data_IF_428138312862
#
_entry.id   IF_428138312862
#
_cell.length_a   1.000
_cell.length_b   1.000
_cell.length_c   1.000
_cell.angle_alpha   90.00
_cell.angle_beta   90.00
_cell.angle_gamma   90.00
#
_symmetry.space_group_name_H-M   'P 1'
#
loop_
_entity.id
_entity.type
_entity.pdbx_description
1 polymer ?
#
# COMPACT_ATOMS: atom_id res chain seq x y z
N UNK A 1 1.72 10.86 -10.34
CA UNK A 1 2.53 9.43 -10.15
C UNK A 1 1.48 9.25 -8.18
N UNK A 2 1.18 10.20 -7.80
CA UNK A 2 0.95 10.53 -5.63
C UNK A 2 -0.58 8.79 -5.89
N UNK A 3 -0.55 8.35 -4.95
CA UNK A 3 -1.76 7.78 -4.53
C UNK A 3 -2.90 8.73 -4.17
N UNK A 4 -3.95 8.72 -4.44
CA UNK A 4 -5.19 9.61 -4.02
C UNK A 4 -6.37 9.07 -4.16
N UNK A 5 -7.36 9.45 -4.01
CA UNK A 5 -8.87 9.04 -4.47
C UNK A 5 -9.08 9.47 -6.16
N UNK A 6 -10.25 9.25 -6.08
CA UNK A 6 -10.70 9.03 -7.51
C UNK A 6 -11.49 10.34 -7.43
N UNK A 7 -12.24 11.07 -7.28
CA UNK A 7 -12.49 12.26 -7.16
C UNK A 7 -10.95 13.31 -7.27
N UNK A 8 -10.17 13.44 -6.09
CA UNK A 8 -9.32 14.11 -6.77
C UNK A 8 -8.63 13.76 -8.26
N UNK A 9 -8.07 12.95 -8.50
CA UNK A 9 -7.67 12.79 -9.91
C UNK A 9 -8.55 12.92 -10.74
N UNK A 10 -9.69 13.02 -10.81
CA UNK A 10 -10.81 13.31 -11.81
C UNK A 10 -10.75 15.18 -12.10
N UNK A 11 -10.97 15.55 -10.86
CA UNK A 11 -10.96 17.08 -10.41
C UNK A 11 -9.55 17.43 -11.18
N UNK A 12 -8.65 17.01 -10.90
CA UNK A 12 -7.14 17.45 -11.36
C UNK A 12 -6.84 17.31 -13.14
N UNK A 13 -7.73 16.09 -13.50
CA UNK A 13 -7.52 16.22 -14.83
C UNK A 13 -9.14 16.80 -15.54
N UNK A 14 -10.01 17.29 -15.40
CA UNK A 14 -10.92 18.21 -15.91
C UNK A 14 -10.09 19.64 -16.17
N UNK A 15 -9.57 20.39 -14.76
CA UNK A 15 -8.66 21.67 -15.04
C UNK A 15 -7.46 21.50 -15.74
N UNK A 16 -6.91 20.35 -16.07
CA UNK A 16 -5.88 20.19 -16.63
C UNK A 16 -6.16 20.01 -18.54
N UNK A 17 -7.13 19.22 -18.49
CA UNK A 17 -7.77 19.09 -19.79
C UNK A 17 -8.46 20.47 -20.19
N UNK A 18 -8.77 21.25 -19.42
CA UNK A 18 -9.59 22.52 -20.21
C UNK A 18 -8.90 23.59 -20.46
N UNK A 19 -7.95 23.27 -20.15
CA UNK A 19 -6.30 24.27 -20.66
C UNK A 19 -5.85 23.80 -21.78
N UNK A 20 -5.68 22.90 -22.36
CA UNK A 20 -5.32 21.92 -23.86
C UNK A 20 -4.28 21.07 -23.05
N UNK A 21 -3.81 20.86 -21.83
CA UNK A 21 -2.93 19.92 -21.40
C UNK A 21 -3.52 18.22 -21.67
N UNK A 22 -2.83 17.28 -21.49
CA UNK A 22 -2.67 16.09 -21.73
C UNK A 22 -2.76 15.32 -19.66
N UNK A 23 -3.51 14.92 -19.83
CA UNK A 23 -3.89 13.98 -18.15
C UNK A 23 -3.51 12.78 -17.78
N UNK A 24 -2.57 12.00 -17.74
CA UNK A 24 -2.45 10.53 -16.80
C UNK A 24 -1.97 10.44 -15.34
N UNK A 25 -3.06 9.63 -15.16
CA UNK A 25 -2.57 8.95 -13.43
C UNK A 25 -1.64 8.16 -13.68
N UNK A 26 -0.58 7.45 -12.97
CA UNK A 26 -0.13 6.96 -13.06
C UNK A 26 0.26 6.32 -11.89
N UNK A 27 -0.16 6.10 -10.56
CA UNK A 27 0.23 5.78 -9.08
C UNK A 27 1.00 3.82 -9.23
N UNK A 28 2.13 3.80 -8.20
CA UNK A 28 3.13 3.15 -8.58
C UNK A 28 2.91 2.27 -7.30
N UNK A 29 2.67 0.97 -7.55
CA UNK A 29 3.16 -0.26 -6.09
C UNK A 29 4.37 -0.66 -6.08
N UNK A 30 5.09 -0.76 -4.66
CA UNK A 30 5.96 -1.19 -4.61
C UNK A 30 6.46 -0.11 -3.38
N UNK A 31 7.89 -0.27 -2.92
CA UNK A 31 8.37 0.21 -1.65
C UNK A 31 9.96 1.38 -1.77
N UNK A 32 10.68 1.56 -1.49
CA UNK A 32 11.95 2.46 -1.99
C UNK A 32 12.89 1.92 -2.59
N UNK A 33 12.98 0.26 -2.14
CA UNK A 33 14.08 -0.41 -2.43
C UNK A 33 13.42 -0.96 -4.16
N UNK A 34 12.18 -1.16 -4.39
CA UNK A 34 11.90 -1.58 -5.61
C UNK A 34 11.73 -0.47 -6.87
N UNK A 35 11.84 1.10 -6.31
CA UNK A 35 11.48 2.26 -6.95
C UNK A 35 13.24 2.59 -7.06
N UNK A 36 14.58 2.24 -6.08
CA UNK A 36 16.13 2.40 -6.69
C UNK A 36 15.92 1.49 -7.71
N UNK A 37 15.62 0.18 -7.92
CA UNK A 37 15.73 -0.78 -8.49
C UNK A 37 15.15 -0.60 -10.13
N UNK A 38 14.40 0.16 -10.03
CA UNK A 38 13.77 0.51 -11.07
C UNK A 38 12.68 -0.65 -11.49
N UNK A 39 11.93 -1.65 -10.33
CA UNK A 39 11.25 -2.86 -10.14
C UNK A 39 9.28 -2.48 -9.24
N UNK A 40 9.09 -1.07 -10.29
CA UNK A 40 7.67 -0.89 -9.48
C UNK A 40 6.59 -1.50 -10.27
N UNK A 41 5.64 -1.46 -9.90
CA UNK A 41 4.27 -1.80 -10.80
C UNK A 41 3.31 -0.64 -10.99
N UNK A 42 3.61 -0.27 -12.38
CA UNK A 42 2.77 1.15 -12.53
C UNK A 42 1.15 1.08 -12.92
N UNK A 43 0.21 1.65 -12.09
CA UNK A 43 -1.38 1.26 -12.86
C UNK A 43 -1.53 2.56 -13.24
N UNK A 44 -2.02 2.50 -14.37
CA UNK A 44 -2.02 4.23 -15.18
C UNK A 44 -3.71 4.00 -15.93
N UNK A 45 -4.61 5.24 -15.49
CA UNK A 45 -5.61 5.69 -16.54
C UNK A 45 -5.13 6.69 -16.60
N UNK A 46 -6.14 7.44 -18.02
CA UNK A 46 -6.47 8.56 -18.43
C UNK A 46 -5.85 8.25 -20.09
N UNK A 47 -4.85 9.35 -20.70
CA UNK A 47 -4.81 9.58 -22.13
C UNK A 47 -4.02 8.59 -22.41
N UNK A 48 -4.94 7.79 -23.01
CA UNK A 48 -4.09 6.37 -23.89
C UNK A 48 -3.06 6.66 -24.61
N UNK A 49 -2.86 7.82 -25.59
CA UNK A 49 -1.13 8.46 -26.59
C UNK A 49 -0.43 8.55 -25.46
N UNK A 50 -0.94 9.13 -24.29
CA UNK A 50 -0.23 9.92 -23.39
C UNK A 50 1.00 8.76 -22.35
N UNK A 51 -0.10 7.34 -22.28
CA UNK A 51 0.58 6.35 -21.57
C UNK A 51 1.51 5.42 -22.63
N UNK A 52 1.26 5.57 -23.86
CA UNK A 52 2.61 5.43 -25.35
C UNK A 52 3.20 5.96 -25.28
N UNK A 53 3.28 7.39 -25.53
CA UNK A 53 4.15 8.48 -25.12
C UNK A 53 5.51 8.04 -23.93
N UNK A 54 5.21 8.19 -22.86
CA UNK A 54 5.63 7.30 -21.48
C UNK A 54 6.49 6.14 -21.18
N UNK A 55 5.93 5.45 -22.42
CA UNK A 55 6.52 3.73 -22.64
C UNK A 55 7.92 3.78 -22.01
N UNK A 56 9.09 4.54 -22.40
CA UNK A 56 10.79 4.23 -21.77
C UNK A 56 10.47 4.94 -21.05
N UNK A 57 9.92 5.88 -20.25
CA UNK A 57 9.62 6.05 -18.99
C UNK A 57 9.63 5.15 -17.99
N UNK A 58 8.51 4.48 -18.53
CA UNK A 58 7.70 3.25 -17.41
C UNK A 58 8.50 2.06 -17.41
N UNK A 59 9.35 1.53 -18.85
CA UNK A 59 10.32 0.87 -18.39
C UNK A 59 11.45 0.76 -18.18
N UNK A 60 12.02 2.25 -17.86
CA UNK A 60 13.55 2.73 -16.75
C UNK A 60 12.98 2.52 -15.31
N UNK A 61 11.79 2.70 -14.65
CA UNK A 61 10.93 2.92 -13.57
C UNK A 61 9.93 1.61 -12.89
N UNK A 62 9.70 0.97 -13.77
CA UNK A 62 9.34 0.11 -13.51
C UNK A 62 8.90 -1.39 -13.92
N UNK A 63 9.39 -2.43 -13.49
CA UNK A 63 9.22 -4.10 -13.81
C UNK A 63 7.83 -4.39 -15.38
N UNK A 64 7.05 -3.34 -14.32
CA UNK A 64 5.86 -3.75 -15.62
C UNK A 64 4.43 -2.37 -15.36
N UNK A 65 3.56 -2.06 -16.46
CA UNK A 65 2.87 -1.22 -16.32
C UNK A 65 1.60 -1.50 -16.65
N UNK A 66 0.38 -1.12 -15.84
CA UNK A 66 -0.99 -1.51 -16.93
C UNK A 66 -1.70 -0.37 -16.93
N UNK A 67 -2.52 -0.31 -18.35
CA UNK A 67 -3.30 0.75 -18.37
C UNK A 67 -5.00 0.05 -18.58
N UNK A 68 -5.45 0.74 -17.38
CA UNK A 68 -6.26 0.67 -16.26
C UNK A 68 -7.92 1.76 -17.40
N UNK A 69 -7.85 2.33 -18.23
CA UNK A 69 -9.00 2.74 -19.04
C UNK A 69 -8.76 3.97 -18.77
N UNK A 70 -10.29 4.83 -18.50
CA UNK A 70 -10.34 6.29 -17.97
C UNK A 70 -9.91 6.60 -16.27
N UNK A 71 -9.54 8.08 -16.51
CA UNK A 71 -9.21 8.26 -15.37
C UNK A 71 -10.04 8.29 -14.02
N UNK A 72 -9.75 7.89 -12.94
CA UNK A 72 -10.48 7.13 -11.31
C UNK A 72 -10.27 5.53 -11.60
N UNK A 73 -9.73 5.03 -12.84
CA UNK A 73 -9.63 3.86 -12.38
C UNK A 73 -7.87 3.19 -11.97
N UNK A 74 -7.45 3.80 -12.43
CA UNK A 74 -5.67 3.62 -11.11
C UNK A 74 -5.79 4.03 -9.62
N UNK A 75 -6.33 5.13 -9.52
CA UNK A 75 -6.47 5.80 -8.23
C UNK A 75 -7.47 4.70 -7.42
N UNK A 76 -8.45 3.90 -7.76
CA UNK A 76 -9.46 2.88 -7.21
C UNK A 76 -8.60 1.52 -7.27
N UNK A 77 -7.86 1.23 -7.86
CA UNK A 77 -7.08 0.01 -8.18
C UNK A 77 -5.95 0.24 -7.14
N UNK A 78 -5.47 1.41 -7.03
CA UNK A 78 -4.04 1.25 -6.53
C UNK A 78 -4.80 1.16 -4.78
N UNK A 79 -5.75 1.71 -4.24
CA UNK A 79 -6.52 2.19 -2.80
C UNK A 79 -7.07 0.51 -2.74
N UNK A 80 -7.45 -0.32 -3.81
CA UNK A 80 -7.51 -1.82 -3.07
C UNK A 80 -6.42 -2.50 -2.77
N UNK A 81 -5.11 -2.04 -3.72
CA UNK A 81 -4.03 -2.89 -3.64
C UNK A 81 -3.63 -2.36 -1.79
N UNK A 82 -3.38 -1.66 -1.77
CA UNK A 82 -3.04 -1.30 -0.67
C UNK A 82 -3.81 -1.07 0.74
N UNK A 83 -5.13 -1.51 0.17
CA UNK A 83 -5.97 -1.90 1.29
C UNK A 83 -5.57 -2.89 1.64
N UNK A 84 -5.45 -4.10 1.02
CA UNK A 84 -5.50 -5.66 0.78
C UNK A 84 -3.67 -5.26 2.07
N UNK A 85 -2.78 -4.58 1.37
CA UNK A 85 -2.04 -5.27 1.76
C UNK A 85 -1.42 -4.25 3.20
N UNK A 86 -2.16 -3.15 3.21
CA UNK A 86 -2.37 -2.69 5.05
C UNK A 86 -3.01 -3.43 5.76
N UNK A 87 -4.30 -4.08 5.67
CA UNK A 87 -4.58 -5.47 6.16
C UNK A 87 -4.11 -6.64 6.49
N UNK A 88 -3.32 -7.10 5.11
CA UNK A 88 -2.47 -8.22 5.34
C UNK A 88 -1.21 -7.77 7.10
N UNK A 89 -0.54 -6.62 6.83
CA UNK A 89 0.42 -5.46 7.63
C UNK A 89 -0.21 -6.30 9.24
N UNK A 90 -1.22 -5.47 9.34
CA UNK A 90 -1.96 -5.39 10.53
C UNK A 90 -2.35 -7.02 11.16
N UNK A 91 -2.59 -7.94 10.20
CA UNK A 91 -2.60 -9.52 10.53
C UNK A 91 -1.36 -9.89 10.83
N UNK A 92 -0.41 -9.70 10.09
CA UNK A 92 0.76 -10.27 10.21
C UNK A 92 1.72 -9.96 11.43
N UNK A 93 1.46 -8.39 12.30
CA UNK A 93 1.69 -7.64 13.42
C UNK A 93 1.12 -8.43 14.25
N UNK A 94 -0.15 -8.67 14.63
CA UNK A 94 -1.39 -9.61 15.45
C UNK A 94 -0.75 -11.00 15.54
N UNK A 95 -0.38 -11.65 14.78
CA UNK A 95 0.05 -12.89 15.23
C UNK A 95 1.10 -13.01 15.75
N UNK A 96 2.40 -11.81 15.04
CA UNK A 96 3.78 -11.98 15.31
C UNK A 96 3.67 -11.23 17.07
N UNK A 97 2.73 -10.35 17.49
CA UNK A 97 2.80 -10.50 18.84
C UNK A 97 1.73 -11.26 19.95
N UNK A 98 0.78 -12.59 19.21
CA UNK A 98 0.18 -13.04 20.00
C UNK A 98 1.37 -14.72 20.26
N UNK A 99 1.98 -14.69 19.56
CA UNK A 99 3.22 -15.71 19.46
C UNK A 99 3.70 -15.58 20.30
N UNK A 100 4.20 -13.87 20.87
CA UNK A 100 5.50 -13.31 21.58
C UNK A 100 4.33 -13.54 23.11
N UNK A 101 2.93 -13.00 23.28
CA UNK A 101 2.13 -13.47 24.40
C UNK A 101 2.09 -14.80 25.09
N UNK A 102 1.75 -15.75 24.21
CA UNK A 102 1.62 -16.98 24.64
C UNK A 102 3.18 -17.65 24.78
N UNK A 103 4.20 -17.31 24.70
CA UNK A 103 5.28 -18.24 24.83
C UNK A 103 6.07 -18.64 23.54
N UNK A 104 5.43 -18.47 22.38
CA UNK A 104 5.67 -19.12 21.25
C UNK A 104 6.87 -18.08 20.56
N UNK A 105 7.47 -18.95 20.04
CA UNK A 105 9.18 -18.57 19.34
C UNK A 105 8.71 -17.77 17.67
N UNK A 106 8.10 -16.33 18.07
CA UNK A 106 8.10 -15.65 16.73
C UNK A 106 8.90 -15.89 15.04
N UNK A 107 10.30 -16.35 15.26
CA UNK A 107 10.99 -16.58 14.28
C UNK A 107 10.61 -17.84 13.78
N UNK A 108 10.31 -19.44 14.56
CA UNK A 108 9.30 -20.54 14.35
C UNK A 108 7.79 -20.15 13.56
N UNK A 109 7.55 -19.26 13.90
CA UNK A 109 5.89 -18.92 13.34
C UNK A 109 6.36 -18.46 12.26
N UNK A 110 7.14 -17.66 11.42
CA UNK A 110 8.01 -16.86 10.29
C UNK A 110 8.32 -18.32 9.44
N UNK A 111 8.69 -18.73 10.20
CA UNK A 111 9.67 -20.66 9.51
C UNK A 111 8.56 -21.82 8.77
N UNK A 112 7.64 -21.49 10.36
CA UNK A 112 6.07 -22.36 9.56
C UNK A 112 5.18 -21.53 8.45
N UNK A 113 4.93 -19.81 8.54
CA UNK A 113 4.49 -19.67 7.23
C UNK A 113 4.72 -19.23 6.23
N UNK A 114 6.75 -19.37 5.93
CA UNK A 114 6.90 -19.79 4.97
C UNK A 114 7.24 -21.05 4.61
N UNK A 115 6.99 -21.99 4.92
CA UNK A 115 6.70 -23.30 4.33
C UNK A 115 5.06 -23.68 3.65
N UNK A 116 4.26 -22.43 4.05
CA UNK A 116 2.45 -22.83 3.70
C UNK A 116 2.58 -21.77 2.61
N UNK A 117 1.25 -21.91 2.11
CA UNK A 117 0.70 -21.18 0.98
C UNK A 117 0.70 -19.69 1.11
N UNK A 118 0.70 -19.16 2.15
CA UNK A 118 0.85 -17.91 2.41
C UNK A 118 2.30 -17.12 2.20
N UNK A 119 3.15 -17.97 1.93
CA UNK A 119 5.00 -17.70 2.04
C UNK A 119 4.68 -16.46 0.74
N UNK A 120 5.31 -15.34 1.01
CA UNK A 120 5.46 -14.27 -0.28
C UNK A 120 6.57 -13.08 0.51
N UNK A 121 7.41 -12.51 -0.58
CA UNK A 121 8.34 -11.84 0.13
C UNK A 121 8.38 -10.81 0.98
N UNK A 122 6.71 -10.23 0.62
CA UNK A 122 6.44 -9.02 1.70
C UNK A 122 5.99 -9.78 2.85
N UNK A 123 5.66 -11.19 3.03
CA UNK A 123 5.43 -11.45 4.77
C UNK A 123 6.68 -11.76 5.27
N UNK A 124 7.71 -12.23 4.62
CA UNK A 124 9.00 -12.65 4.80
C UNK A 124 10.17 -11.61 5.82
N UNK A 125 9.93 -10.45 4.65
CA UNK A 125 10.94 -9.22 4.91
C UNK A 125 10.00 -8.23 6.25
N UNK A 126 8.92 -8.80 6.06
CA UNK A 126 7.99 -7.72 6.96
C UNK A 126 8.11 -8.17 8.64
N UNK A 127 8.50 -9.55 8.61
CA UNK A 127 8.66 -10.74 9.38
C UNK A 127 10.06 -10.36 10.15
N UNK A 128 11.24 -10.44 9.25
CA UNK A 128 12.33 -10.45 9.79
C UNK A 128 12.72 -8.39 10.22
N UNK A 129 11.90 -8.00 9.50
CA UNK A 129 11.83 -6.43 9.75
C UNK A 129 11.54 -6.11 11.55
N UNK A 130 10.38 -6.48 11.83
CA UNK A 130 10.06 -6.81 13.18
C UNK A 130 10.66 -7.93 14.40
N UNK A 131 11.57 -8.96 14.03
CA UNK A 131 12.17 -9.72 14.81
C UNK A 131 13.77 -8.97 15.04
N UNK A 132 14.01 -7.99 13.77
CA UNK A 132 15.44 -7.86 14.32
C UNK A 132 15.27 -6.24 14.48
N UNK A 133 14.06 -5.61 15.22
CA UNK A 133 13.45 -4.24 15.28
C UNK A 133 13.79 -3.26 14.40
N UNK A 134 13.59 -2.98 13.35
CA UNK A 134 14.09 -2.65 12.66
C UNK A 134 12.86 -1.86 11.43
N UNK A 135 12.46 -0.44 11.99
CA UNK A 135 11.50 -0.18 11.43
C UNK A 135 11.49 1.30 10.17
N UNK A 136 12.90 0.72 9.79
CA UNK A 136 13.29 1.50 8.82
C UNK A 136 12.15 1.90 7.59
N UNK A 137 11.69 3.03 6.99
CA UNK A 137 10.98 3.31 6.17
C UNK A 137 10.82 2.95 5.15
N UNK A 138 10.64 1.78 4.08
CA UNK A 138 10.31 1.08 2.92
C UNK A 138 9.06 1.82 2.27
N UNK A 139 7.99 1.90 3.16
CA UNK A 139 6.83 2.53 2.47
C UNK A 139 6.33 3.11 4.25
N UNK A 140 5.82 4.42 4.47
CA UNK A 140 5.78 4.63 5.40
C UNK A 140 4.23 4.92 6.41
N UNK A 141 4.45 4.33 7.38
CA UNK A 141 3.28 4.01 8.19
C UNK A 141 1.81 5.32 7.94
N UNK A 142 2.39 6.36 7.82
CA UNK A 142 1.36 7.77 7.70
C UNK A 142 0.75 7.43 6.20
N UNK A 143 1.36 6.97 5.55
CA UNK A 143 1.08 6.44 3.88
C UNK A 143 -0.04 5.65 4.18
N UNK A 144 0.67 4.19 4.45
CA UNK A 144 -0.66 3.14 4.36
C UNK A 144 -2.20 3.23 5.00
N UNK A 145 -1.77 4.10 6.35
CA UNK A 145 -2.96 4.70 7.12
C UNK A 145 -3.95 5.05 5.77
N UNK A 146 -3.31 6.46 4.99
CA UNK A 146 -4.03 7.34 4.78
C UNK A 146 -4.29 6.15 3.48
N UNK A 147 -4.07 5.48 3.02
CA UNK A 147 -4.77 4.68 2.07
C UNK A 147 -5.52 3.93 2.44
N UNK A 148 -5.79 3.41 3.43
CA UNK A 148 -6.51 2.81 4.22
C UNK A 148 -8.09 3.40 4.38
N UNK A 149 -7.75 4.50 5.04
CA UNK A 149 -8.92 5.71 4.89
C UNK A 149 -9.91 6.33 3.69
N UNK A 150 -8.85 6.28 2.51
CA UNK A 150 -9.53 7.17 1.42
C UNK A 150 -10.36 5.25 0.39
N UNK A 151 -9.52 4.21 1.25
CA UNK A 151 -10.31 2.97 0.46
C UNK A 151 -11.64 2.28 1.43
N UNK A 152 -11.50 2.72 2.73
CA UNK A 152 -13.04 2.67 3.04
C UNK A 152 -13.85 3.60 2.99
N UNK A 153 -13.17 5.18 2.58
CA UNK A 153 -14.30 5.93 1.50
C UNK A 153 -14.74 5.82 0.66
N UNK A 154 -13.75 5.09 0.07
CA UNK A 154 -14.11 4.53 -1.97
C UNK A 154 -15.42 2.98 -1.28
N UNK A 155 -15.21 2.37 -0.39
CA UNK A 155 -16.76 1.35 -0.28
C UNK A 155 -17.65 2.57 0.62
N UNK A 156 -17.48 3.20 0.97
CA UNK A 156 -18.91 4.17 1.33
C UNK A 156 -19.59 4.67 0.58
N UNK A 157 -18.70 5.18 -0.73
CA UNK A 157 -19.56 5.88 -1.90
C UNK A 157 -20.21 4.92 -2.59
N UNK A 158 -20.02 3.41 -2.51
CA UNK A 158 -21.07 2.40 -3.72
C UNK A 158 -21.69 1.41 -2.07
N UNK A 159 -21.81 1.98 -1.10
CA UNK A 159 -22.62 1.47 -0.18
C UNK A 159 -21.88 -0.25 -0.34
N UNK A 160 -20.50 -0.38 -0.12
CA UNK A 160 -20.07 -1.67 -0.04
C UNK A 160 -18.84 -1.80 1.21
N UNK A 161 -19.55 -2.60 2.64
CA UNK A 161 -18.79 -2.23 3.72
C UNK A 161 -17.28 -3.36 3.58
N UNK A 162 -16.52 -2.51 4.26
CA UNK A 162 -15.18 -3.26 4.59
C UNK A 162 -14.61 -2.91 5.77
N UNK A 163 -15.13 -4.23 6.54
CA UNK A 163 -14.88 -4.22 8.00
C UNK A 163 -13.73 -4.61 8.24
N UNK A 164 -12.50 -5.64 7.40
CA UNK A 164 -11.35 -5.63 7.03
C UNK A 164 -10.49 -4.87 7.28
N UNK A 165 -10.75 -3.80 6.38
CA UNK A 165 -10.24 -2.49 6.51
C UNK A 165 -10.37 -1.47 7.26
N UNK A 166 -11.50 -1.62 8.10
CA UNK A 166 -12.11 -0.83 8.99
C UNK A 166 -11.43 -0.92 10.25
N UNK A 167 -10.74 -2.39 10.76
CA UNK A 167 -10.41 -3.00 11.73
C UNK A 167 -8.52 -2.45 11.51
N UNK A 168 -8.31 -2.87 10.40
CA UNK A 168 -6.62 -2.64 9.94
C UNK A 168 -6.31 -0.94 10.54
N UNK A 169 -7.51 0.63 10.13
CA UNK A 169 -7.34 1.34 10.02
C UNK A 169 -7.36 2.10 11.11
N UNK A 170 -7.78 1.60 12.28
CA UNK A 170 -7.81 2.52 13.89
C UNK A 170 -6.86 1.41 14.48
N UNK A 171 -6.15 0.11 13.91
CA UNK A 171 -4.93 -0.40 14.56
C UNK A 171 -3.52 0.90 14.14
N UNK A 172 -3.81 1.26 12.87
CA UNK A 172 -3.20 1.82 12.32
C UNK A 172 -3.27 3.59 13.16
N UNK A 173 -4.13 3.85 13.21
CA UNK A 173 -4.41 5.26 13.76
C UNK A 173 -3.88 4.91 15.22
N UNK A 174 -3.79 4.00 16.01
CA UNK A 174 -3.30 3.96 17.36
C UNK A 174 -1.75 3.78 17.21
N UNK A 175 -0.73 3.39 15.99
CA UNK A 175 0.40 3.37 16.03
C UNK A 175 0.76 4.81 15.61
N UNK A 176 0.19 5.63 15.24
CA UNK A 176 0.37 6.85 14.61
C UNK A 176 0.44 7.67 15.83
N UNK A 177 -0.57 7.28 17.01
CA UNK A 177 -0.75 8.36 18.14
C UNK A 177 0.28 7.51 19.06
N UNK A 178 1.09 6.52 18.42
CA UNK A 178 2.13 6.01 18.81
C UNK A 178 3.43 6.71 18.49
N UNK A 179 3.13 7.53 17.95
CA UNK A 179 4.80 8.60 16.85
C UNK A 179 5.51 7.45 16.04
N UNK A 180 4.12 6.55 15.77
CA UNK A 180 4.72 5.69 14.53
C UNK A 180 4.76 6.04 13.09
N UNK A 181 4.26 7.66 12.70
CA UNK A 181 3.33 8.02 11.47
C UNK A 181 4.94 7.89 10.12
N UNK A 182 6.25 8.19 10.77
CA UNK A 182 7.42 8.42 10.12
C UNK A 182 8.42 6.82 10.03
N UNK A 183 7.36 5.64 10.17
CA UNK A 183 8.70 4.49 10.32
C UNK A 183 7.94 3.95 9.36
N UNK A 184 8.47 2.85 9.00
CA UNK A 184 7.88 1.71 8.23
C UNK A 184 6.06 1.60 8.30
N UNK A 185 5.17 1.19 7.65
CA UNK A 185 4.05 0.45 7.86
C UNK A 185 4.62 -1.01 9.12
N UNK A 186 5.44 -1.89 9.00
CA UNK A 186 5.29 -2.24 10.00
C UNK A 186 5.72 -2.33 11.20
N UNK A 187 5.50 -0.98 11.69
CA UNK A 187 5.54 -0.51 13.27
C UNK A 187 3.98 -0.48 13.37
N UNK A 188 3.14 -0.90 12.95
CA UNK A 188 1.85 -0.82 13.42
C UNK A 188 1.95 -2.57 14.43
N UNK A 189 2.95 -3.22 14.73
CA UNK A 189 3.82 -4.25 15.20
C UNK A 189 3.53 -3.63 16.89
N UNK A 190 4.06 -2.16 17.11
CA UNK A 190 4.03 -1.63 18.31
C UNK A 190 2.51 -0.94 18.61
N UNK A 191 1.60 -0.91 18.06
CA UNK A 191 0.35 -0.90 18.39
C UNK A 191 -0.18 -2.15 18.97
N UNK A 192 0.20 -3.02 19.00
CA UNK A 192 -0.02 -4.51 19.47
C UNK A 192 0.88 -4.42 20.85
N UNK A 193 2.14 -4.04 21.18
CA UNK A 193 3.11 -4.24 22.53
C UNK A 193 2.28 -3.78 23.87
N UNK A 194 2.71 -4.44 25.02
CA UNK A 194 1.55 -4.30 26.27
C UNK A 194 2.73 -2.96 26.81
#
# INVERSE_FOLDING_TARGET
MSTVDADTVTELAQVIVSRGGRFLEAPVSGNQQLSNDGMLVILAAGDRGLYEDCSSCFQAMGKTSFFLGEVGNAAKMMLIVNMVQGSFMATIAEGLTLAQVTGQSQQTFLDILNQGQLASIFLDQKCQNILQGNFKPDFYLKYIQKDLRLAIALGDAVNHPTPMAAAANEVYKRAKALDQSDNDMSAVYRAYIH
#
